data_IF_298899863662
#
_entry.id   IF_298899863662
#
_cell.length_a   1.000
_cell.length_b   1.000
_cell.length_c   1.000
_cell.angle_alpha   90.00
_cell.angle_beta   90.00
_cell.angle_gamma   90.00
#
_symmetry.space_group_name_H-M   'P 1'
#
loop_
_entity.id
_entity.type
_entity.pdbx_description
1 polymer ?
#
# COMPACT_ATOMS: atom_id res chain seq x y z
N UNK A 1 10.74 34.79 1.85
CA UNK A 1 9.34 33.76 2.01
C UNK A 1 9.36 32.64 0.94
N UNK A 2 9.89 30.81 1.36
CA UNK A 2 9.50 30.11 0.26
C UNK A 2 8.26 29.41 0.59
N UNK A 3 7.72 29.74 -0.59
CA UNK A 3 5.96 28.76 0.56
C UNK A 3 6.24 27.64 -0.60
N UNK A 4 5.90 26.74 0.04
CA UNK A 4 5.70 25.44 -0.08
C UNK A 4 4.38 24.92 -0.63
N UNK A 5 4.75 24.68 -1.88
CA UNK A 5 3.66 24.64 -2.82
C UNK A 5 2.64 22.93 -2.19
N UNK A 6 1.45 22.79 -1.86
CA UNK A 6 1.51 21.44 -1.34
C UNK A 6 0.73 20.56 -3.07
N UNK A 7 1.41 20.18 -3.55
CA UNK A 7 1.41 19.62 -4.81
C UNK A 7 0.10 18.57 -4.32
N UNK A 8 -1.13 18.53 -4.85
CA UNK A 8 -2.06 17.66 -4.96
C UNK A 8 -1.56 16.10 -4.90
N UNK A 9 -1.85 15.13 -3.94
CA UNK A 9 -1.34 14.15 -4.06
C UNK A 9 -1.97 13.40 -5.22
N UNK A 10 -1.65 12.72 -6.23
CA UNK A 10 -2.32 12.51 -7.63
C UNK A 10 -2.96 11.21 -7.24
N UNK A 11 -4.54 11.13 -6.81
CA UNK A 11 -4.98 9.42 -6.17
C UNK A 11 -4.66 8.53 -7.35
N UNK A 12 -4.39 8.75 -8.33
CA UNK A 12 -3.44 7.01 -9.39
C UNK A 12 -2.31 6.84 -8.62
N UNK A 13 -1.42 7.86 -8.73
CA UNK A 13 -0.22 7.66 -8.38
C UNK A 13 0.03 7.13 -7.11
N UNK A 14 -0.99 7.35 -5.87
CA UNK A 14 -0.93 6.94 -4.30
C UNK A 14 -1.17 5.17 -4.51
N UNK A 15 -1.69 4.62 -5.66
CA UNK A 15 -2.48 3.57 -5.56
C UNK A 15 -1.79 2.90 -6.28
N UNK A 16 -0.60 3.05 -7.51
CA UNK A 16 0.43 1.97 -8.01
C UNK A 16 1.71 2.29 -6.67
N UNK A 17 1.99 3.02 -5.79
CA UNK A 17 2.93 3.48 -4.78
C UNK A 17 2.36 1.99 -3.58
N UNK A 18 0.88 2.09 -3.13
CA UNK A 18 0.39 1.40 -2.86
C UNK A 18 0.41 -0.06 -3.16
N UNK A 19 0.50 -0.56 -4.01
CA UNK A 19 0.43 -2.07 -4.43
C UNK A 19 1.81 -2.28 -5.12
N UNK A 20 2.89 -1.66 -4.91
CA UNK A 20 4.36 -1.88 -5.21
C UNK A 20 4.90 -2.25 -3.61
N UNK A 21 4.37 -1.46 -2.66
CA UNK A 21 4.41 -1.34 -1.52
C UNK A 21 4.06 -2.93 -0.72
N UNK A 22 2.90 -3.37 -1.56
CA UNK A 22 2.24 -4.63 -1.11
C UNK A 22 3.05 -5.55 -1.70
N UNK A 23 3.51 -5.57 -2.60
CA UNK A 23 4.25 -6.52 -3.13
C UNK A 23 5.30 -6.77 -2.36
N UNK A 24 5.89 -5.70 -2.01
CA UNK A 24 7.40 -5.73 -1.29
C UNK A 24 7.09 -6.53 -0.32
N UNK A 25 5.99 -6.23 0.51
CA UNK A 25 5.43 -6.49 1.95
C UNK A 25 5.13 -7.93 2.23
N UNK A 26 4.59 -8.78 0.74
CA UNK A 26 4.35 -10.00 0.55
C UNK A 26 6.02 -10.78 0.20
N UNK A 27 6.71 -10.28 -0.01
CA UNK A 27 8.08 -10.92 -0.29
C UNK A 27 8.81 -11.22 0.86
N UNK A 28 8.47 -9.87 2.24
CA UNK A 28 8.97 -10.19 3.26
C UNK A 28 8.17 -11.09 4.08
N UNK A 29 7.42 -11.27 4.27
CA UNK A 29 6.35 -12.07 4.74
C UNK A 29 6.42 -13.64 3.94
N UNK A 30 6.67 -13.92 2.76
CA UNK A 30 7.59 -15.09 2.02
C UNK A 30 8.23 -15.64 2.88
N UNK A 31 9.59 -14.41 2.77
CA UNK A 31 10.58 -14.90 3.47
C UNK A 31 10.65 -15.32 5.03
N UNK A 32 10.24 -14.78 5.51
CA UNK A 32 9.70 -14.99 7.13
C UNK A 32 8.78 -16.25 7.19
N UNK A 33 8.22 -16.60 6.13
CA UNK A 33 7.50 -18.01 6.49
C UNK A 33 5.94 -17.43 7.08
N UNK A 34 5.34 -16.36 6.96
CA UNK A 34 4.06 -15.96 7.38
C UNK A 34 3.61 -15.71 6.88
N UNK A 35 1.60 -16.48 6.94
CA UNK A 35 1.13 -16.54 6.07
C UNK A 35 0.50 -14.86 5.43
N UNK A 36 0.39 -14.60 4.11
CA UNK A 36 0.30 -14.02 3.60
C UNK A 36 -1.18 -13.28 3.68
N UNK A 37 -2.03 -12.25 3.97
CA UNK A 37 -3.25 -12.06 4.38
C UNK A 37 -3.64 -11.60 3.37
N UNK A 38 -4.93 -12.23 3.26
CA UNK A 38 -5.58 -11.31 1.95
C UNK A 38 -5.82 -10.37 0.93
N UNK A 39 -6.21 -8.96 2.12
CA UNK A 39 -6.56 -8.00 1.64
C UNK A 39 -5.06 -6.97 1.36
N UNK A 40 -3.57 -7.82 1.61
CA UNK A 40 -2.38 -7.27 0.96
C UNK A 40 -2.62 -7.85 -0.41
N UNK A 41 -3.10 -9.38 -0.51
CA UNK A 41 -3.06 -9.65 -1.95
C UNK A 41 -3.94 -8.93 -2.78
N UNK A 42 -4.81 -8.27 -2.19
CA UNK A 42 -6.17 -7.47 -2.76
C UNK A 42 -5.17 -5.97 -3.10
N UNK A 43 -4.48 -5.51 -2.34
CA UNK A 43 -4.14 -4.42 -2.55
C UNK A 43 -2.59 -4.23 -3.73
N UNK A 44 -1.84 -5.29 -3.85
CA UNK A 44 -0.92 -5.67 -4.46
C UNK A 44 -1.80 -6.06 -5.82
N UNK A 45 -2.50 -6.66 -6.05
CA UNK A 45 -3.44 -6.98 -7.53
C UNK A 45 -4.06 -5.15 -7.83
N UNK A 46 -3.67 -4.49 -7.06
CA UNK A 46 -4.42 -2.86 -7.47
C UNK A 46 -6.25 -3.03 -7.00
N UNK A 47 -6.50 -3.29 -6.42
CA UNK A 47 -8.15 -3.66 -5.98
C UNK A 47 -8.36 -2.40 -5.21
N UNK A 48 -9.50 -2.16 -4.99
CA UNK A 48 -9.53 -0.77 -4.10
C UNK A 48 -10.32 -1.68 -2.66
N UNK A 49 -9.38 -2.07 -1.73
CA UNK A 49 -9.41 -2.90 -0.99
C UNK A 49 -9.27 -1.78 -0.37
N UNK A 50 -10.46 -1.65 1.31
CA UNK A 50 -9.97 -1.39 2.60
C UNK A 50 -9.35 -2.29 2.97
N UNK A 51 -8.24 -1.52 3.15
CA UNK A 51 -7.27 -1.88 4.47
C UNK A 51 -7.67 -2.00 5.84
N UNK A 52 -7.62 -2.94 7.09
CA UNK A 52 -8.11 -2.90 8.23
C UNK A 52 -7.76 -1.46 8.78
N UNK A 53 -8.40 -0.62 9.01
CA UNK A 53 -7.52 0.10 9.94
C UNK A 53 -7.38 -0.56 11.28
N UNK A 54 -6.21 -0.65 11.63
CA UNK A 54 -5.98 -1.21 13.52
C UNK A 54 -6.80 -0.15 14.19
N UNK A 55 -7.30 -0.80 14.76
CA UNK A 55 -7.57 0.62 16.58
C UNK A 55 -6.36 0.29 16.49
N UNK A 56 -6.09 2.06 17.15
CA UNK A 56 -4.78 2.36 17.71
C UNK A 56 -5.13 1.40 19.41
#
# INVERSE_FOLDING_TARGET
MTTTERRPVRRGRSMKVRAAAAEASIKLLEYDKEPVPQWLRDVAAGKPTTVPRDPA
#
